data_IF_516558547208
#
_entry.id   IF_516558547208
#
_cell.length_a   1.000
_cell.length_b   1.000
_cell.length_c   1.000
_cell.angle_alpha   90.00
_cell.angle_beta   90.00
_cell.angle_gamma   90.00
#
_symmetry.space_group_name_H-M   'P 1'
#
loop_
_entity.id
_entity.type
_entity.pdbx_description
1 polymer ?
#
# COMPACT_ATOMS: atom_id res chain seq x y z
N UNK A 1 -29.10 -0.65 -25.26
CA UNK A 1 -28.81 0.79 -26.10
C UNK A 1 -27.49 0.85 -26.40
N UNK A 2 -26.26 0.64 -27.16
CA UNK A 2 -25.38 1.22 -27.60
C UNK A 2 -24.28 1.18 -26.58
N UNK A 3 -22.86 0.08 -26.87
CA UNK A 3 -21.68 -0.13 -26.58
C UNK A 3 -21.19 0.49 -27.29
N UNK A 4 -21.52 1.59 -28.44
CA UNK A 4 -20.65 2.37 -29.35
C UNK A 4 -20.72 4.00 -28.88
N UNK A 5 -21.36 4.31 -27.65
CA UNK A 5 -21.75 5.51 -26.73
C UNK A 5 -20.32 5.82 -25.58
N UNK A 6 -19.50 4.50 -25.24
CA UNK A 6 -18.49 4.02 -24.91
C UNK A 6 -17.30 4.77 -24.74
N UNK A 7 -16.92 4.74 -26.42
CA UNK A 7 -15.75 4.72 -27.13
C UNK A 7 -15.81 6.93 -27.40
N UNK A 8 -17.15 7.14 -27.44
CA UNK A 8 -17.11 8.40 -27.98
C UNK A 8 -17.08 9.35 -26.84
N UNK A 9 -17.44 8.97 -25.32
CA UNK A 9 -17.13 9.43 -24.64
C UNK A 9 -15.84 9.15 -23.75
N UNK A 10 -15.04 8.74 -24.25
CA UNK A 10 -13.46 8.99 -23.87
C UNK A 10 -12.90 10.43 -24.77
N UNK A 11 -13.03 10.62 -25.82
CA UNK A 11 -12.74 11.45 -26.61
C UNK A 11 -12.75 12.98 -26.59
N UNK A 12 -14.17 13.03 -25.75
CA UNK A 12 -14.19 14.55 -24.86
C UNK A 12 -13.93 15.13 -23.95
N UNK A 13 -12.63 14.64 -23.13
CA UNK A 13 -11.95 15.45 -21.89
C UNK A 13 -12.94 14.83 -20.64
N UNK A 14 -14.07 14.07 -20.78
CA UNK A 14 -14.58 13.65 -20.02
C UNK A 14 -14.19 12.68 -19.10
N UNK A 15 -13.33 11.80 -19.40
CA UNK A 15 -12.63 10.49 -18.95
C UNK A 15 -12.12 10.89 -17.61
N UNK A 16 -11.54 11.65 -17.70
CA UNK A 16 -10.58 12.05 -16.22
C UNK A 16 -11.90 12.37 -15.12
N UNK A 17 -12.98 12.86 -15.42
CA UNK A 17 -13.91 13.06 -14.06
C UNK A 17 -14.69 11.66 -14.02
N UNK A 18 -15.01 11.16 -14.76
CA UNK A 18 -15.45 9.90 -15.09
C UNK A 18 -14.65 8.30 -14.29
N UNK A 19 -13.28 8.87 -14.41
CA UNK A 19 -12.40 7.93 -14.10
C UNK A 19 -11.67 8.10 -12.68
N UNK A 20 -11.98 9.72 -12.00
CA UNK A 20 -12.13 9.87 -10.46
C UNK A 20 -13.60 9.81 -10.05
N UNK A 21 -14.85 10.07 -10.65
CA UNK A 21 -16.20 9.55 -10.63
C UNK A 21 -16.31 8.24 -9.64
N UNK A 22 -15.63 7.27 -10.35
CA UNK A 22 -15.18 5.50 -10.46
C UNK A 22 -13.68 5.57 -9.06
N UNK A 23 -13.14 6.03 -9.27
CA UNK A 23 -12.19 6.11 -8.00
C UNK A 23 -12.88 6.66 -6.68
N UNK A 24 -13.93 7.67 -6.59
CA UNK A 24 -14.78 8.02 -5.55
C UNK A 24 -15.19 7.06 -5.10
N UNK A 25 -16.21 6.20 -6.21
CA UNK A 25 -17.14 4.90 -6.31
C UNK A 25 -16.63 3.85 -5.44
N UNK A 26 -15.34 3.33 -5.99
CA UNK A 26 -14.58 2.74 -5.31
C UNK A 26 -14.32 3.32 -3.68
N UNK A 27 -14.07 4.32 -3.56
CA UNK A 27 -14.22 4.60 -2.42
C UNK A 27 -15.29 4.62 -1.28
N UNK A 28 -16.45 4.27 -1.94
CA UNK A 28 -17.83 4.42 -1.03
C UNK A 28 -18.34 3.03 -1.22
N UNK A 29 -17.81 1.82 -1.67
CA UNK A 29 -18.52 0.93 -1.51
C UNK A 29 -17.98 -0.28 -0.41
N UNK A 30 -18.38 -0.53 0.41
CA UNK A 30 -17.68 -1.28 1.55
C UNK A 30 -17.49 -2.94 1.46
N UNK A 31 -16.38 -2.95 1.42
CA UNK A 31 -16.04 -4.43 1.55
C UNK A 31 -16.72 -5.08 2.27
N UNK A 32 -16.78 -6.81 1.93
CA UNK A 32 -17.45 -7.25 3.16
C UNK A 32 -16.16 -7.71 4.27
N UNK A 33 -15.90 -7.16 5.69
CA UNK A 33 -14.86 -7.54 6.35
C UNK A 33 -14.44 -8.86 6.46
N UNK A 34 -15.05 -10.09 5.93
CA UNK A 34 -14.48 -11.67 5.65
C UNK A 34 -13.60 -11.61 4.55
N UNK A 35 -13.75 -11.05 3.59
CA UNK A 35 -13.16 -10.48 2.34
C UNK A 35 -11.84 -9.99 2.70
N UNK A 36 -12.23 -8.74 3.80
CA UNK A 36 -10.61 -8.43 3.72
C UNK A 36 -10.00 -8.39 4.40
N UNK A 37 -10.13 -9.62 5.76
CA UNK A 37 -9.16 -9.78 6.40
C UNK A 37 -8.52 -11.22 5.69
N UNK A 38 -9.30 -11.97 4.77
CA UNK A 38 -8.34 -12.98 4.13
C UNK A 38 -7.62 -12.03 2.97
N UNK A 39 -7.31 -10.95 2.60
CA UNK A 39 -6.61 -10.21 1.91
C UNK A 39 -5.81 -9.92 2.58
N UNK A 40 -5.97 -9.62 3.50
CA UNK A 40 -4.83 -8.71 4.79
C UNK A 40 -4.06 -10.14 5.34
N UNK A 41 -4.22 -11.13 5.53
CA UNK A 41 -3.82 -12.59 5.74
C UNK A 41 -2.85 -12.90 4.60
N UNK A 42 -3.82 -12.80 3.59
CA UNK A 42 -3.05 -13.25 2.72
C UNK A 42 -1.64 -12.59 2.20
N UNK A 43 -1.81 -10.69 2.40
CA UNK A 43 -0.81 -10.02 2.12
C UNK A 43 0.49 -10.06 3.12
N UNK A 44 0.01 -10.42 4.47
CA UNK A 44 1.20 -10.95 5.04
C UNK A 44 1.97 -11.62 5.09
N UNK A 45 1.23 -13.01 4.46
CA UNK A 45 2.03 -13.81 4.68
C UNK A 45 3.14 -14.27 3.33
N UNK A 46 2.42 -13.62 2.14
CA UNK A 46 3.23 -12.84 0.94
C UNK A 46 4.21 -12.12 1.29
N UNK A 47 4.22 -10.94 2.26
CA UNK A 47 5.21 -10.25 2.16
C UNK A 47 6.45 -10.68 3.33
N UNK A 48 5.48 -12.04 4.00
CA UNK A 48 6.66 -13.23 4.89
C UNK A 48 7.54 -14.00 3.96
N UNK A 49 6.69 -14.12 2.93
CA UNK A 49 7.49 -15.06 2.09
C UNK A 49 8.51 -14.50 0.98
N UNK A 50 8.29 -13.20 0.65
CA UNK A 50 9.01 -12.28 0.21
C UNK A 50 10.34 -12.55 0.58
N UNK A 51 9.97 -11.73 2.02
CA UNK A 51 11.24 -11.32 3.25
C UNK A 51 12.08 -12.60 2.92
N UNK A 52 11.60 -13.68 3.14
CA UNK A 52 12.37 -14.79 3.58
C UNK A 52 13.04 -15.12 2.10
N UNK A 53 12.67 -14.82 1.09
CA UNK A 53 13.21 -15.55 -0.50
C UNK A 53 14.42 -14.06 -0.45
N UNK A 54 14.06 -13.03 0.03
CA UNK A 54 15.24 -11.81 -0.07
C UNK A 54 16.39 -12.34 0.90
N UNK A 55 16.30 -12.99 2.08
CA UNK A 55 17.21 -13.35 2.72
C UNK A 55 18.10 -14.46 2.21
N UNK A 56 17.45 -15.38 1.82
CA UNK A 56 18.03 -16.90 1.52
C UNK A 56 18.21 -16.88 -0.63
N UNK A 57 17.94 -15.69 -0.74
CA UNK A 57 18.11 -15.66 -2.37
C UNK A 57 19.94 -15.53 -2.65
N UNK A 58 20.47 -16.32 -3.15
CA UNK A 58 21.91 -16.29 -3.32
C UNK A 58 21.79 -16.37 -5.18
N UNK A 59 20.77 -16.06 -6.22
CA UNK A 59 21.12 -16.07 -7.41
C UNK A 59 20.93 -15.04 -8.14
N UNK A 60 21.12 -13.62 -9.16
CA UNK A 60 20.81 -13.16 -9.90
C UNK A 60 19.73 -13.20 -10.91
N UNK A 61 19.58 -14.34 -10.92
CA UNK A 61 18.15 -14.42 -12.18
C UNK A 61 16.70 -14.22 -11.11
N UNK A 62 16.78 -13.98 -9.82
CA UNK A 62 15.66 -13.56 -8.49
C UNK A 62 15.58 -12.44 -9.13
N UNK A 63 16.54 -11.72 -9.29
CA UNK A 63 16.72 -9.78 -9.48
C UNK A 63 15.60 -9.29 -10.71
N UNK A 64 15.68 -9.60 -11.58
CA UNK A 64 14.78 -9.80 -13.12
C UNK A 64 13.54 -9.52 -12.33
N UNK A 65 12.44 -10.68 -11.61
CA UNK A 65 11.40 -10.54 -10.93
C UNK A 65 10.67 -10.28 -10.23
N UNK A 66 12.14 -9.75 -9.18
CA UNK A 66 11.95 -8.71 -7.70
C UNK A 66 10.87 -7.81 -7.64
N UNK A 67 11.75 -6.98 -8.67
CA UNK A 67 10.98 -5.36 -9.03
C UNK A 67 9.63 -5.40 -9.17
N UNK A 68 9.01 -6.65 -9.92
CA UNK A 68 7.65 -6.35 -10.25
C UNK A 68 6.49 -6.97 -9.16
N UNK A 69 7.14 -8.13 -8.55
CA UNK A 69 7.27 -9.41 -7.29
C UNK A 69 6.66 -7.65 -6.38
N UNK A 70 7.85 -7.27 -6.12
CA UNK A 70 7.45 -5.90 -5.21
C UNK A 70 6.19 -4.77 -5.59
N UNK A 71 6.11 -4.98 -6.47
CA UNK A 71 5.04 -3.61 -7.56
C UNK A 71 3.94 -4.26 -7.14
N UNK A 72 3.59 -5.64 -7.50
CA UNK A 72 2.38 -5.77 -7.32
C UNK A 72 2.00 -5.91 -6.04
N UNK A 73 3.06 -6.62 -4.54
CA UNK A 73 2.77 -6.28 -3.51
C UNK A 73 2.43 -5.05 -2.68
N UNK A 74 3.12 -4.09 -2.76
CA UNK A 74 3.23 -2.31 -2.74
C UNK A 74 1.53 -1.86 -3.04
N UNK A 75 1.48 -2.35 -4.46
CA UNK A 75 -0.16 -1.87 -5.04
C UNK A 75 -0.86 -2.51 -3.87
N UNK A 76 -0.99 -4.19 -4.21
CA UNK A 76 -2.09 -4.72 -3.11
C UNK A 76 -2.04 -4.14 -1.79
N UNK A 77 -0.76 -3.66 -1.30
CA UNK A 77 -0.89 -3.07 0.21
C UNK A 77 -1.57 -1.90 0.19
N UNK A 78 -1.57 -1.30 -0.63
CA UNK A 78 -1.89 0.23 -0.87
C UNK A 78 -3.32 0.07 -0.94
N UNK A 79 -3.85 -1.12 -1.69
CA UNK A 79 -5.18 -1.05 -1.80
C UNK A 79 -5.84 -1.37 -0.54
N UNK A 80 -5.56 -2.41 0.03
CA UNK A 80 -6.16 -3.36 1.13
C UNK A 80 -5.70 -1.96 2.31
N UNK A 81 -5.00 -0.77 2.25
CA UNK A 81 -4.88 -0.20 3.73
C UNK A 81 -5.77 0.67 2.96
N UNK A 82 -6.48 1.14 1.80
CA UNK A 82 -7.41 2.59 1.98
C UNK A 82 -8.67 1.27 1.87
N UNK A 83 -8.81 0.84 1.93
CA UNK A 83 -9.96 -0.21 2.11
C UNK A 83 -10.11 -0.36 3.48
N UNK A 84 -9.54 -1.07 4.19
CA UNK A 84 -9.34 -0.81 5.66
C UNK A 84 -9.76 0.29 6.92
N UNK A 85 -8.91 1.49 6.14
CA UNK A 85 -9.18 3.06 6.73
C UNK A 85 -10.61 2.91 6.87
N UNK A 86 -11.30 2.64 5.21
CA UNK A 86 -12.45 3.20 5.46
C UNK A 86 -13.55 1.84 6.23
N UNK A 87 -13.55 0.64 6.32
CA UNK A 87 -13.71 0.05 6.73
C UNK A 87 -14.16 0.34 8.36
N UNK A 88 -12.81 0.52 8.63
CA UNK A 88 -12.75 1.04 10.48
C UNK A 88 -13.71 2.21 10.40
N UNK A 89 -13.65 2.98 9.62
CA UNK A 89 -14.15 4.30 9.97
C UNK A 89 -15.95 4.48 9.85
N UNK A 90 -16.47 3.60 9.12
CA UNK A 90 -17.56 2.96 8.32
C UNK A 90 -18.57 2.04 10.26
N UNK A 91 -17.29 1.22 9.54
CA UNK A 91 -18.16 -0.19 10.65
C UNK A 91 -17.24 0.12 12.16
N UNK A 92 -16.90 0.66 12.23
CA UNK A 92 -14.90 0.57 13.81
C UNK A 92 -16.59 1.02 14.40
N UNK A 93 -17.56 1.64 14.82
CA UNK A 93 -18.77 2.50 15.85
C UNK A 93 -19.59 0.59 16.25
N UNK A 94 -20.18 0.15 14.65
CA UNK A 94 -20.71 -0.72 15.24
C UNK A 94 -20.38 -2.08 16.22
N UNK A 95 -19.34 -2.51 16.62
CA UNK A 95 -18.49 -3.32 18.22
C UNK A 95 -17.50 -4.12 17.54
N UNK A 96 -16.94 -4.70 18.44
CA UNK A 96 -15.61 -5.21 18.53
C UNK A 96 -15.89 -6.60 17.85
N UNK A 97 -15.40 -6.22 16.05
CA UNK A 97 -15.73 -7.53 14.94
C UNK A 97 -16.15 -6.95 13.61
N UNK A 98 -16.76 -5.48 13.89
CA UNK A 98 -17.05 -4.87 12.21
C UNK A 98 -16.11 -4.38 11.47
N UNK A 99 -14.93 -4.01 11.70
CA UNK A 99 -13.71 -3.53 11.13
C UNK A 99 -12.89 -4.81 10.50
N UNK A 100 -12.94 -6.08 11.03
CA UNK A 100 -12.15 -7.25 10.34
C UNK A 100 -11.36 -8.07 12.35
N UNK A 101 -11.30 -9.26 12.14
CA UNK A 101 -10.97 -10.10 13.58
C UNK A 101 -9.68 -9.43 13.15
N UNK A 102 -8.37 -9.44 12.16
CA UNK A 102 -6.99 -9.48 11.75
C UNK A 102 -6.79 -7.70 12.60
N UNK A 103 -8.01 -7.04 12.17
CA UNK A 103 -7.58 -5.44 12.50
C UNK A 103 -7.62 -5.75 14.01
N UNK A 104 -8.84 -6.02 14.48
CA UNK A 104 -9.13 -6.50 16.00
C UNK A 104 -7.86 -6.65 16.75
N UNK A 105 -7.56 -7.96 16.10
CA UNK A 105 -6.52 -8.62 17.04
C UNK A 105 -4.92 -7.62 17.15
N UNK A 106 -4.74 -7.22 16.01
CA UNK A 106 -3.44 -6.03 15.51
C UNK A 106 -3.57 -4.82 16.24
N UNK A 107 -5.18 -4.26 16.55
CA UNK A 107 -5.16 -3.29 17.85
C UNK A 107 -5.09 -3.38 19.19
N UNK A 108 -5.47 -4.78 19.34
CA UNK A 108 -5.48 -5.46 21.18
C UNK A 108 -4.02 -5.82 21.38
N UNK A 109 -3.07 -6.06 20.27
CA UNK A 109 -2.20 -6.17 20.30
C UNK A 109 -1.06 -4.63 20.76
N UNK A 110 -1.37 -4.05 20.12
CA UNK A 110 -0.67 -2.66 19.90
C UNK A 110 -0.57 -1.87 21.32
N UNK A 111 -1.92 -1.86 21.74
CA UNK A 111 -2.51 -1.30 22.29
C UNK A 111 -2.49 -1.75 23.98
N UNK A 112 -2.07 -3.21 24.09
CA UNK A 112 -1.67 -3.99 25.36
C UNK A 112 -2.12 -3.90 26.48
N UNK A 113 -3.58 -3.20 26.18
CA UNK A 113 -4.43 -3.22 27.67
C UNK A 113 -4.53 -1.60 28.24
N UNK A 114 -3.38 -0.80 27.47
CA UNK A 114 -3.52 0.50 27.69
C UNK A 114 -3.34 1.39 26.69
N UNK A 115 -4.55 2.15 26.31
CA UNK A 115 -4.69 2.92 24.97
C UNK A 115 -3.34 4.34 24.71
N UNK A 116 -2.83 4.50 26.03
CA UNK A 116 -1.48 5.51 26.21
C UNK A 116 -0.29 4.71 25.64
N UNK A 117 -0.37 3.79 26.07
CA UNK A 117 0.43 2.94 25.74
C UNK A 117 0.58 2.81 24.09
N UNK A 118 -0.73 2.16 23.62
CA UNK A 118 -1.27 2.20 22.19
C UNK A 118 -0.50 3.77 21.09
N UNK A 119 -1.17 4.86 22.04
CA UNK A 119 -0.70 6.07 21.24
C UNK A 119 0.58 6.64 21.06
N UNK A 120 1.33 6.00 22.12
CA UNK A 120 3.21 6.14 22.12
C UNK A 120 3.39 5.13 21.29
N UNK A 121 3.59 3.83 21.10
CA UNK A 121 4.01 3.44 20.17
C UNK A 121 3.54 3.50 18.98
N UNK A 122 2.10 4.60 18.41
CA UNK A 122 1.30 4.78 17.32
C UNK A 122 2.65 5.69 16.79
N UNK A 123 3.17 6.68 17.56
CA UNK A 123 3.57 7.89 17.50
C UNK A 123 5.11 7.72 17.13
N UNK A 124 5.77 6.30 17.84
CA UNK A 124 6.95 6.25 17.50
C UNK A 124 7.13 5.73 15.86
N UNK A 125 6.27 4.75 15.84
CA UNK A 125 5.98 3.98 14.46
C UNK A 125 5.93 4.95 13.28
N UNK A 126 4.98 5.99 13.32
CA UNK A 126 4.69 7.02 12.58
C UNK A 126 6.06 7.82 12.75
N UNK A 127 6.81 8.38 13.45
CA UNK A 127 8.22 8.93 13.16
C UNK A 127 9.45 8.26 12.06
N UNK A 128 8.93 6.62 12.77
CA UNK A 128 10.16 5.91 12.11
C UNK A 128 9.95 6.10 10.71
N UNK A 129 8.45 5.41 10.01
CA UNK A 129 8.42 5.28 8.96
C UNK A 129 8.49 6.36 8.22
N UNK A 130 8.29 7.79 8.35
CA UNK A 130 8.39 8.99 7.79
C UNK A 130 9.98 9.23 7.54
N UNK A 131 10.65 9.24 8.97
CA UNK A 131 12.18 9.13 9.08
C UNK A 131 13.10 8.27 7.98
N UNK A 132 12.23 7.28 7.91
CA UNK A 132 13.20 6.04 7.22
C UNK A 132 12.78 6.32 5.61
N UNK A 133 11.87 6.63 5.01
CA UNK A 133 11.21 7.42 3.79
C UNK A 133 12.32 8.36 3.55
N UNK A 134 12.32 9.27 4.13
CA UNK A 134 12.71 10.73 3.90
C UNK A 134 14.40 10.25 3.61
N UNK A 135 14.74 10.08 4.62
CA UNK A 135 16.44 9.22 4.52
C UNK A 135 16.48 8.48 3.82
N UNK A 136 15.64 7.74 3.22
CA UNK A 136 15.95 6.42 2.30
C UNK A 136 16.20 7.37 0.58
N UNK A 137 15.07 8.14 0.50
CA UNK A 137 15.12 8.73 -0.40
C UNK A 137 16.22 9.51 -0.97
N UNK A 138 17.02 10.34 0.33
CA UNK A 138 17.80 11.20 0.14
C UNK A 138 19.30 10.93 -0.44
N UNK A 139 19.87 8.87 -0.35
CA UNK A 139 20.59 8.48 -0.31
C UNK A 139 20.44 8.02 -1.88
N UNK A 140 19.14 7.68 -2.62
CA UNK A 140 19.36 7.09 -3.98
C UNK A 140 19.01 8.47 -4.72
N UNK A 141 18.53 9.83 -4.10
CA UNK A 141 18.71 10.51 -5.17
C UNK A 141 20.42 11.40 -5.34
N UNK A 142 21.04 11.33 -4.25
CA UNK A 142 22.69 11.62 -4.17
C UNK A 142 23.18 10.78 -5.41
N UNK A 143 23.14 9.55 -5.34
CA UNK A 143 23.06 8.45 -6.40
C UNK A 143 22.62 8.63 -7.46
N UNK A 144 21.95 8.87 -7.98
CA UNK A 144 21.32 9.45 -9.09
C UNK A 144 21.89 10.98 -9.71
N UNK A 145 22.05 11.45 -8.89
CA UNK A 145 22.19 13.21 -9.61
C UNK A 145 23.98 12.78 -9.55
N UNK A 146 24.58 11.57 -8.87
CA UNK A 146 26.38 11.14 -9.23
C UNK A 146 25.86 10.49 -10.59
N UNK A 147 25.40 9.62 -10.94
CA UNK A 147 25.08 9.05 -12.22
C UNK A 147 24.81 9.55 -13.39
N UNK A 148 23.90 10.58 -13.17
CA UNK A 148 23.49 12.21 -13.95
C UNK A 148 24.57 12.55 -14.47
N UNK A 149 25.29 13.10 -13.45
CA UNK A 149 26.80 14.18 -13.60
C UNK A 149 27.92 13.18 -13.97
N UNK A 150 28.01 11.92 -13.73
CA UNK A 150 28.72 11.34 -14.48
C UNK A 150 28.66 10.15 -16.12
N UNK A 151 27.19 10.71 -16.32
CA UNK A 151 26.54 10.51 -17.75
C UNK A 151 26.82 11.67 -18.49
N UNK A 152 27.03 13.00 -17.87
CA UNK A 152 27.43 14.22 -18.82
C UNK A 152 28.55 14.33 -20.04
N UNK A 153 28.43 14.35 -21.13
CA UNK A 153 29.44 13.74 -22.18
C UNK A 153 30.51 15.10 -22.13
N UNK A 154 31.81 14.85 -21.49
CA UNK A 154 32.65 15.75 -21.37
C UNK A 154 33.64 15.31 -20.59
N UNK A 155 34.07 14.21 -20.11
CA UNK A 155 35.54 14.14 -19.30
C UNK A 155 34.99 12.55 -18.87
N UNK A 156 35.90 11.33 -19.22
CA UNK A 156 35.79 10.24 -18.86
C UNK A 156 35.37 9.86 -17.26
#
# INVERSE_FOLDING_TARGET
MSMGNMRALVGLGLGTPLLVLTLLGMMLIPLPPLALDLLFTFNIALSLVVLLVSVYALRPLDFAVFPTLLLVATLLRLALNVASTRLVLLNGHTGPGAAGDVIEAFGSFVIGGNYAVGLVVFVILMIINFAVVTKGAGRVSEVNARFTLDAMPGKQ
#
